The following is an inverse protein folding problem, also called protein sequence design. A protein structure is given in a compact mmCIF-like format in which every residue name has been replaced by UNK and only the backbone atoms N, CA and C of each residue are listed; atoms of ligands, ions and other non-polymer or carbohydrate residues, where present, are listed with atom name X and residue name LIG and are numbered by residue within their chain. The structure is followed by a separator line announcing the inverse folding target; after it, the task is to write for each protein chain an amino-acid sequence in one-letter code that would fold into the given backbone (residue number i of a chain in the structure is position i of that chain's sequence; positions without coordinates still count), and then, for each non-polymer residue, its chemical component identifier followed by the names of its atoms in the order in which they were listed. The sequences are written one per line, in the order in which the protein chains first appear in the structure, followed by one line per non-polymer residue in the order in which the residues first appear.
data_IF_430136236963
#
_entry.id   IF_430136236963
#
_cell.length_a   1.000
_cell.length_b   1.000
_cell.length_c   1.000
_cell.angle_alpha   90.00
_cell.angle_beta   90.00
_cell.angle_gamma   90.00
#
_symmetry.space_group_name_H-M   'P 1'
#
loop_
_entity.id
_entity.type
_entity.pdbx_description
1 polymer ?
#
# COMPACT_ATOMS: atom_id res chain seq x y z
N UNK A 1 -10.86 4.55 -10.51
CA UNK A 1 -10.01 3.43 -11.08
C UNK A 1 -10.96 2.00 -11.64
N UNK A 2 -10.64 2.19 -12.97
CA UNK A 2 -11.73 0.99 -13.44
C UNK A 2 -11.62 -0.45 -13.02
N UNK A 3 -12.80 -1.13 -12.42
CA UNK A 3 -12.68 -2.64 -11.90
C UNK A 3 -12.01 -3.11 -12.16
N UNK A 4 -11.65 -3.27 -13.58
CA UNK A 4 -10.66 -4.69 -14.28
C UNK A 4 -9.55 -3.92 -14.56
N UNK A 5 -8.76 -2.98 -14.25
CA UNK A 5 -7.63 -2.55 -14.07
C UNK A 5 -7.17 -2.95 -12.77
N UNK A 6 -8.31 -2.95 -11.73
CA UNK A 6 -7.54 -3.08 -10.10
C UNK A 6 -7.67 -4.61 -10.23
N UNK A 7 -8.41 -5.46 -10.97
CA UNK A 7 -8.62 -6.93 -11.02
C UNK A 7 -7.35 -7.47 -11.96
N UNK A 8 -6.89 -6.81 -13.04
CA UNK A 8 -5.75 -7.23 -13.18
C UNK A 8 -4.48 -6.96 -12.25
N UNK A 9 -4.26 -5.45 -12.31
CA UNK A 9 -2.78 -5.68 -11.07
C UNK A 9 -3.11 -6.52 -9.65
N UNK A 10 -3.85 -6.92 -9.23
CA UNK A 10 -3.96 -8.24 -8.38
C UNK A 10 -3.66 -9.33 -9.15
N UNK A 11 -3.53 -9.91 -9.76
CA UNK A 11 -3.47 -11.49 -10.59
C UNK A 11 -1.88 -10.79 -11.14
N UNK A 12 -1.50 -10.09 -11.43
CA UNK A 12 -0.03 -9.27 -11.94
C UNK A 12 0.80 -9.40 -10.48
N UNK A 13 -0.06 -8.88 -9.20
CA UNK A 13 0.85 -9.05 -8.09
C UNK A 13 1.17 -10.51 -7.13
N UNK A 14 0.09 -11.11 -7.22
CA UNK A 14 0.13 -12.87 -7.03
C UNK A 14 1.20 -13.31 -7.76
N UNK A 15 0.98 -13.32 -8.69
CA UNK A 15 1.92 -13.77 -9.77
C UNK A 15 3.37 -13.64 -9.37
N UNK A 16 3.66 -12.42 -8.92
CA UNK A 16 5.09 -12.07 -8.48
C UNK A 16 5.12 -12.56 -7.35
N UNK A 17 4.65 -12.74 -6.37
CA UNK A 17 4.60 -13.03 -5.32
C UNK A 17 4.88 -14.77 -5.43
N UNK A 18 4.46 -15.01 -6.16
CA UNK A 18 4.34 -16.76 -6.73
C UNK A 18 6.03 -17.16 -7.41
N UNK A 19 6.57 -15.86 -7.78
CA UNK A 19 7.79 -15.81 -8.40
C UNK A 19 8.50 -15.74 -7.67
N UNK A 20 8.33 -14.49 -6.46
CA UNK A 20 9.21 -14.34 -5.44
C UNK A 20 9.48 -15.04 -4.09
N UNK A 21 8.36 -15.77 -3.99
CA UNK A 21 8.41 -17.22 -2.72
C UNK A 21 9.81 -17.82 -3.21
N UNK A 22 9.96 -18.28 -4.50
CA UNK A 22 11.13 -19.43 -5.02
C UNK A 22 12.52 -18.86 -4.53
N UNK A 23 12.12 -17.35 -4.67
CA UNK A 23 13.94 -16.57 -4.77
C UNK A 23 14.23 -16.41 -2.83
N UNK A 24 12.87 -16.21 -2.25
CA UNK A 24 12.95 -15.41 -0.78
C UNK A 24 12.99 -16.87 -0.20
N UNK A 25 13.26 -18.42 -0.63
CA UNK A 25 13.74 -19.72 0.08
C UNK A 25 15.15 -19.68 -0.08
N UNK A 26 15.80 -18.99 -0.26
CA UNK A 26 17.83 -18.59 -0.27
C UNK A 26 18.05 -17.73 -0.03
N UNK A 27 16.81 -16.71 1.13
CA UNK A 27 17.16 -15.47 2.03
C UNK A 27 17.11 -15.71 3.20
N UNK A 28 17.84 -14.89 3.85
CA UNK A 28 17.57 -14.55 4.97
C UNK A 28 16.23 -14.20 5.96
N UNK A 29 16.25 -15.29 7.04
CA UNK A 29 14.84 -15.13 7.73
C UNK A 29 14.15 -13.80 8.18
N UNK A 30 15.20 -12.88 8.44
CA UNK A 30 14.36 -11.89 8.48
C UNK A 30 14.30 -11.18 7.43
N UNK A 31 14.41 -10.91 6.64
CA UNK A 31 14.17 -10.33 5.27
C UNK A 31 13.12 -11.22 4.30
N UNK A 32 12.74 -12.51 4.58
CA UNK A 32 11.59 -13.44 4.36
C UNK A 32 10.56 -12.73 5.53
N UNK A 33 10.55 -12.44 6.42
CA UNK A 33 9.67 -11.71 7.61
C UNK A 33 9.26 -10.49 6.57
N UNK A 34 10.23 -9.54 6.71
CA UNK A 34 9.68 -8.18 6.39
C UNK A 34 9.50 -8.28 4.88
N UNK A 35 9.59 -8.72 3.99
CA UNK A 35 8.90 -9.17 2.87
C UNK A 35 7.35 -9.70 3.19
N UNK A 36 7.29 -10.87 3.76
CA UNK A 36 5.77 -11.42 4.14
C UNK A 36 4.93 -9.96 4.69
N UNK A 37 5.77 -9.40 5.80
CA UNK A 37 4.39 -8.16 6.32
C UNK A 37 4.73 -6.81 5.34
N UNK A 38 5.87 -6.53 4.35
CA UNK A 38 5.68 -5.48 3.43
C UNK A 38 3.86 -5.48 2.65
N UNK A 39 4.16 -7.24 2.02
CA UNK A 39 3.29 -7.75 1.08
C UNK A 39 1.79 -7.73 1.56
N UNK A 40 2.05 -7.95 3.00
CA UNK A 40 0.36 -8.19 3.72
C UNK A 40 0.08 -6.67 4.30
N UNK A 41 1.06 -5.66 3.94
CA UNK A 41 0.37 -4.16 4.27
C UNK A 41 -0.23 -3.95 2.82
N UNK A 42 0.51 -4.05 1.94
CA UNK A 42 0.40 -3.95 0.89
C UNK A 42 -1.37 -4.70 -0.01
N UNK A 43 -1.22 -5.43 0.36
CA UNK A 43 -2.69 -6.37 -0.05
C UNK A 43 -3.63 -5.83 0.95
N UNK A 44 -3.26 -5.56 2.52
CA UNK A 44 -4.86 -5.01 2.84
C UNK A 44 -4.69 -3.46 2.45
N UNK A 45 -3.75 -2.66 2.27
CA UNK A 45 -4.42 -1.54 1.28
C UNK A 45 -5.07 -1.86 0.09
N UNK A 46 -4.68 -2.60 -0.39
CA UNK A 46 -5.34 -2.79 -2.05
C UNK A 46 -6.81 -3.42 -1.78
N UNK A 47 -6.91 -4.00 -0.41
CA UNK A 47 -8.39 -4.63 -0.36
C UNK A 47 -9.39 -3.55 0.15
N UNK A 48 -8.61 -2.90 1.24
CA UNK A 48 -9.34 -1.59 1.57
C UNK A 48 -9.34 -0.77 0.08
N UNK A 49 -9.31 -0.62 -0.86
CA UNK A 49 -9.76 0.26 -2.21
C UNK A 49 -10.93 -0.63 -2.55
N UNK A 50 -10.22 -1.78 -2.89
CA UNK A 50 -11.15 -2.70 -3.44
C UNK A 50 -12.85 -2.84 -2.86
N UNK A 51 -12.55 -2.72 -1.55
CA UNK A 51 -13.71 -2.43 -0.52
C UNK A 51 -14.56 -1.21 -0.92
N UNK A 52 -14.16 -0.30 -1.50
CA UNK A 52 -14.57 0.91 -1.07
C UNK A 52 -14.38 2.03 -0.16
N UNK A 53 -13.22 1.39 0.74
CA UNK A 53 -12.99 2.11 2.26
C UNK A 53 -11.80 3.05 1.64
N UNK A 54 -12.22 4.11 1.95
CA UNK A 54 -11.28 5.61 1.88
C UNK A 54 -10.11 5.51 2.66
N UNK A 55 -9.18 5.02 2.19
CA UNK A 55 -8.22 5.44 2.70
C UNK A 55 -7.70 6.91 2.66
N UNK A 56 -7.90 7.15 3.70
CA UNK A 56 -6.37 8.65 3.39
C UNK A 56 -5.69 8.87 2.55
N UNK A 57 -5.93 9.32 1.60
CA UNK A 57 -4.68 9.01 0.64
C UNK A 57 -3.36 10.30 1.11
N UNK A 58 -2.16 10.21 1.66
CA UNK A 58 -1.20 10.64 2.28
C UNK A 58 -1.40 12.37 1.82
N UNK A 59 -1.64 12.58 0.47
CA UNK A 59 -1.98 13.91 -0.10
C UNK A 59 -3.35 14.83 0.33
N UNK A 60 -4.49 13.68 0.41
CA UNK A 60 -5.38 14.31 1.51
C UNK A 60 -5.19 14.58 2.58
N UNK A 61 -4.58 13.58 3.31
CA UNK A 61 -4.18 13.78 4.48
C UNK A 61 -3.59 15.15 5.15
N UNK A 62 -2.39 15.50 4.23
CA UNK A 62 -1.34 16.60 4.21
C UNK A 62 -1.99 17.74 3.82
N UNK A 63 -3.17 17.93 2.62
CA UNK A 63 -3.79 18.87 2.25
C UNK A 63 -4.48 19.49 3.61
N UNK A 64 -5.70 18.33 3.97
CA UNK A 64 -6.67 18.62 4.76
C UNK A 64 -6.32 18.47 6.51
N UNK A 65 -5.39 18.24 6.86
CA UNK A 65 -4.88 18.04 8.26
C UNK A 65 -4.03 18.85 8.43
N UNK A 66 -2.14 18.57 7.54
CA UNK A 66 -1.53 19.24 7.54
C UNK A 66 -1.13 20.85 7.43
N UNK A 67 -1.76 21.20 6.60
CA UNK A 67 -1.83 22.31 5.37
C UNK A 67 -2.40 23.45 6.63
N UNK A 68 -3.70 23.38 6.96
CA UNK A 68 -4.74 24.25 7.98
C UNK A 68 -3.74 24.47 9.24
N UNK A 69 -3.30 23.22 9.85
CA UNK A 69 -2.55 23.37 10.92
C UNK A 69 -1.07 24.26 10.72
N UNK A 70 -0.23 23.62 9.97
CA UNK A 70 1.05 25.05 9.31
C UNK A 70 0.53 26.44 9.33
N UNK A 71 -0.68 26.43 8.90
CA UNK A 71 -1.12 28.31 8.67
C UNK A 71 -1.81 28.53 9.56
N UNK A 72 -1.86 27.55 10.76
CA UNK A 72 -2.55 28.08 11.59
C UNK A 72 -1.43 29.01 12.98
N UNK A 73 -0.32 28.21 12.90
CA UNK A 73 0.98 28.78 13.41
C UNK A 73 1.39 29.69 12.94
N UNK A 74 1.53 29.67 11.85
CA UNK A 74 2.26 30.85 10.73
C UNK A 74 1.58 32.08 11.45
N UNK A 75 1.83 33.11 12.40
CA UNK A 75 1.41 34.68 12.31
C UNK A 75 1.37 35.36 10.84
N UNK A 76 0.11 35.95 10.78
CA UNK A 76 0.83 36.74 9.43
C UNK A 76 0.74 38.05 9.81
#
# INVERSE_FOLDING_TARGET
MNNIFMCSLLLIMVITFLFDLRKLKKQKKSIRWFYHCSFAVTAAVYLCTLLGVALPMPTSFFIHKVSPWVYSIIPR
#
